data_IF_333526525506
#
_entry.id   IF_333526525506
#
_cell.length_a   1.000
_cell.length_b   1.000
_cell.length_c   1.000
_cell.angle_alpha   90.00
_cell.angle_beta   90.00
_cell.angle_gamma   90.00
#
_symmetry.space_group_name_H-M   'P 1'
#
loop_
_entity.id
_entity.type
_entity.pdbx_description
1 polymer ?
#
# COMPACT_ATOMS: atom_id res chain seq x y z
N UNK A 1 -1.36 -12.17 51.19
CA UNK A 1 -0.39 -12.11 50.11
C UNK A 1 -1.13 -13.08 48.79
N UNK A 2 -0.75 -12.33 47.54
CA UNK A 2 -1.48 -12.66 46.22
C UNK A 2 -0.23 -12.28 45.64
N UNK A 3 -0.39 -13.61 44.26
CA UNK A 3 0.53 -13.74 43.58
C UNK A 3 -0.13 -12.78 42.40
N UNK A 4 0.98 -11.60 42.13
CA UNK A 4 0.96 -11.00 40.41
C UNK A 4 1.34 -11.68 39.63
N UNK A 5 -0.18 -12.17 38.43
CA UNK A 5 0.39 -12.80 37.32
C UNK A 5 0.92 -11.95 36.67
N UNK A 6 1.85 -12.07 36.20
CA UNK A 6 2.91 -11.46 34.90
C UNK A 6 2.33 -11.85 33.28
N UNK A 7 1.67 -10.56 33.07
CA UNK A 7 1.37 -11.35 31.45
C UNK A 7 2.62 -11.27 30.65
N UNK A 8 2.69 -12.26 30.07
CA UNK A 8 3.81 -12.43 29.06
C UNK A 8 3.35 -11.89 27.74
N UNK A 9 3.74 -11.00 27.07
CA UNK A 9 3.81 -10.33 25.75
C UNK A 9 4.29 -11.06 24.91
N UNK A 10 3.81 -11.99 23.84
CA UNK A 10 4.76 -12.37 23.24
C UNK A 10 4.60 -11.32 21.87
N UNK A 11 6.05 -10.84 21.37
CA UNK A 11 6.08 -10.22 20.46
C UNK A 11 6.66 -10.73 18.98
N UNK A 12 5.58 -11.08 18.21
CA UNK A 12 5.73 -11.77 17.06
C UNK A 12 6.37 -10.83 16.43
N UNK A 13 7.63 -10.59 15.98
CA UNK A 13 8.02 -9.87 14.95
C UNK A 13 8.64 -11.23 13.62
N UNK A 14 7.72 -10.82 12.49
CA UNK A 14 7.86 -11.58 11.57
C UNK A 14 9.31 -11.43 10.82
N UNK A 15 9.88 -12.24 11.38
CA UNK A 15 11.99 -12.24 10.95
C UNK A 15 11.27 -12.99 9.26
N UNK A 16 11.52 -12.59 8.04
CA UNK A 16 11.93 -13.26 7.02
C UNK A 16 13.62 -13.63 7.37
N UNK A 17 13.78 -14.98 7.53
CA UNK A 17 14.88 -15.58 7.60
C UNK A 17 15.05 -16.42 6.38
N UNK A 18 15.89 -15.79 5.38
CA UNK A 18 16.33 -16.81 4.41
C UNK A 18 17.28 -17.61 4.92
N UNK A 19 16.86 -19.08 5.20
CA UNK A 19 18.07 -20.15 5.36
C UNK A 19 19.33 -20.00 4.11
N UNK A 20 19.87 -19.74 4.02
CA UNK A 20 21.01 -20.43 3.11
C UNK A 20 21.90 -20.93 3.68
N UNK A 21 21.51 -22.44 3.34
CA UNK A 21 22.05 -23.38 3.89
C UNK A 21 23.30 -23.57 3.00
N UNK A 22 24.42 -22.98 3.80
CA UNK A 22 26.42 -23.84 3.55
C UNK A 22 26.67 -24.97 3.81
N UNK A 23 26.43 -25.88 3.31
CA UNK A 23 27.29 -26.88 4.36
C UNK A 23 28.72 -26.90 3.92
N UNK A 24 29.27 -26.83 5.11
CA UNK A 24 30.43 -27.32 5.17
C UNK A 24 30.89 -28.54 6.06
N UNK A 25 31.21 -29.92 5.34
CA UNK A 25 31.73 -31.29 5.78
C UNK A 25 33.18 -31.38 5.64
N UNK A 26 33.36 -31.21 6.49
CA UNK A 26 35.22 -31.77 7.06
C UNK A 26 35.12 -33.40 7.39
N UNK A 27 35.60 -34.23 6.69
CA UNK A 27 36.21 -35.19 7.48
C UNK A 27 37.61 -35.70 6.62
N UNK A 28 38.73 -36.20 7.34
CA UNK A 28 40.12 -36.59 7.07
C UNK A 28 39.97 -38.18 7.01
N UNK A 29 40.95 -38.77 6.96
CA UNK A 29 41.44 -40.14 6.74
C UNK A 29 41.42 -41.04 5.52
N UNK A 30 42.43 -41.21 4.75
CA UNK A 30 43.46 -41.90 5.32
C UNK A 30 43.29 -43.15 4.31
N UNK A 31 44.52 -43.67 4.04
CA UNK A 31 44.97 -45.00 3.29
C UNK A 31 44.93 -44.83 1.30
N UNK A 32 46.21 -45.60 0.82
CA UNK A 32 46.14 -46.05 -0.50
C UNK A 32 46.32 -46.90 -1.01
N UNK A 33 47.50 -47.22 -1.90
CA UNK A 33 46.53 -47.49 -3.82
C UNK A 33 46.41 -48.92 -4.00
N UNK A 34 45.78 -48.56 -4.97
CA UNK A 34 45.88 -49.83 -6.39
C UNK A 34 45.63 -49.24 -7.61
N UNK A 35 46.80 -49.14 -8.23
CA UNK A 35 46.96 -49.54 -9.76
C UNK A 35 46.44 -50.62 -10.61
N UNK A 36 45.49 -49.84 -11.86
CA UNK A 36 45.45 -50.27 -12.83
C UNK A 36 45.21 -49.39 -13.95
N UNK A 37 45.95 -49.94 -15.36
CA UNK A 37 45.76 -48.74 -16.33
C UNK A 37 44.56 -49.44 -16.66
N UNK A 38 43.76 -48.82 -17.76
CA UNK A 38 43.01 -48.59 -18.75
C UNK A 38 42.45 -47.54 -19.84
N UNK A 39 42.83 -46.74 -20.48
CA UNK A 39 43.19 -46.27 -21.84
C UNK A 39 41.68 -46.40 -22.54
N UNK A 40 40.57 -45.42 -22.19
CA UNK A 40 39.58 -45.03 -23.42
C UNK A 40 39.77 -43.66 -23.54
N UNK A 41 39.49 -43.30 -24.53
CA UNK A 41 39.46 -41.98 -25.22
C UNK A 41 37.80 -41.14 -24.61
N UNK A 42 37.70 -40.53 -23.89
CA UNK A 42 36.63 -39.44 -23.02
C UNK A 42 36.74 -38.53 -23.65
N UNK A 43 35.59 -38.02 -24.51
CA UNK A 43 35.53 -36.74 -24.89
C UNK A 43 35.28 -35.95 -23.56
N UNK A 44 35.22 -34.76 -23.58
CA UNK A 44 35.80 -33.42 -22.54
C UNK A 44 34.16 -32.90 -22.81
N UNK A 45 33.52 -33.56 -21.81
CA UNK A 45 32.77 -32.70 -21.29
C UNK A 45 33.12 -31.39 -20.62
N UNK A 46 32.46 -30.16 -21.33
CA UNK A 46 32.74 -28.76 -20.98
C UNK A 46 31.41 -28.80 -19.72
N UNK A 47 31.56 -28.63 -18.22
CA UNK A 47 30.32 -28.06 -17.53
C UNK A 47 29.52 -27.37 -17.87
N UNK A 48 27.98 -27.29 -18.17
CA UNK A 48 27.16 -26.04 -18.49
C UNK A 48 27.40 -25.58 -18.28
N UNK A 49 27.84 -24.19 -18.73
CA UNK A 49 27.58 -22.86 -18.11
C UNK A 49 26.43 -22.82 -18.01
N UNK A 50 25.80 -22.36 -16.63
CA UNK A 50 24.32 -21.64 -15.84
C UNK A 50 24.33 -20.33 -17.64
N UNK A 51 23.42 -21.05 -18.06
CA UNK A 51 22.17 -19.94 -19.15
C UNK A 51 21.53 -19.53 -17.82
N UNK A 52 21.96 -18.73 -17.33
CA UNK A 52 20.73 -17.21 -16.72
C UNK A 52 19.61 -17.69 -17.71
N UNK A 53 18.80 -18.05 -17.39
CA UNK A 53 17.10 -18.16 -18.20
C UNK A 53 16.69 -16.85 -17.77
N UNK A 54 16.68 -16.20 -19.28
CA UNK A 54 16.08 -14.79 -19.39
C UNK A 54 14.94 -15.18 -19.45
N UNK A 55 14.55 -14.82 -18.44
CA UNK A 55 12.70 -15.05 -18.21
C UNK A 55 12.33 -13.98 -19.42
N UNK A 56 12.29 -14.47 -20.32
CA UNK A 56 11.27 -13.71 -21.40
C UNK A 56 9.94 -13.21 -20.73
N UNK A 57 9.38 -12.20 -19.72
CA UNK A 57 7.66 -11.99 -19.24
C UNK A 57 7.25 -12.43 -20.30
N UNK A 58 6.21 -12.87 -21.09
CA UNK A 58 5.58 -12.78 -21.84
C UNK A 58 4.49 -12.21 -21.62
N UNK A 59 4.50 -10.91 -21.45
CA UNK A 59 3.55 -9.73 -21.28
C UNK A 59 2.34 -9.90 -22.21
N UNK A 60 1.33 -9.67 -21.76
CA UNK A 60 -0.31 -9.79 -23.29
C UNK A 60 0.43 -8.17 -23.64
N UNK A 61 -0.03 -8.02 -24.75
CA UNK A 61 -0.10 -6.82 -25.73
C UNK A 61 -1.08 -6.16 -25.22
N UNK A 62 -0.17 -4.77 -24.93
CA UNK A 62 -0.64 -3.39 -24.20
C UNK A 62 -2.16 -3.46 -24.90
N UNK A 63 -3.27 -2.40 -24.01
CA UNK A 63 -4.39 -2.36 -25.23
C UNK A 63 -4.14 -1.60 -25.68
N UNK A 64 -4.95 -1.22 -26.87
CA UNK A 64 -4.68 0.21 -28.35
C UNK A 64 -4.98 1.48 -27.41
N UNK A 65 -5.53 1.39 -26.45
CA UNK A 65 -6.07 2.55 -25.38
C UNK A 65 -5.40 2.62 -24.09
N UNK A 66 -4.56 3.13 -23.87
CA UNK A 66 -3.47 3.68 -23.40
C UNK A 66 -4.41 5.10 -21.82
N UNK A 67 -4.80 4.17 -20.86
CA UNK A 67 -5.61 4.61 -20.00
C UNK A 67 -4.22 5.78 -19.17
N UNK A 68 -4.53 7.00 -19.03
CA UNK A 68 -3.47 7.57 -18.38
C UNK A 68 -2.63 8.52 -19.34
N UNK A 69 -2.55 7.70 -20.37
CA UNK A 69 -2.15 8.68 -21.39
C UNK A 69 -1.06 8.11 -22.58
N UNK A 70 -0.66 8.32 -23.62
CA UNK A 70 -0.10 7.57 -24.87
C UNK A 70 1.76 7.42 -24.37
N UNK A 71 2.24 7.78 -23.54
CA UNK A 71 3.45 7.88 -23.08
C UNK A 71 3.86 6.69 -22.32
N UNK A 72 2.67 6.93 -21.79
CA UNK A 72 2.29 5.23 -20.40
C UNK A 72 2.41 4.12 -20.96
N UNK A 73 2.34 4.16 -22.38
CA UNK A 73 2.26 2.67 -22.98
C UNK A 73 4.05 2.25 -23.43
N UNK A 74 4.97 2.90 -23.40
CA UNK A 74 6.25 2.99 -23.35
C UNK A 74 6.67 1.78 -22.12
N UNK A 75 7.56 1.03 -23.04
CA UNK A 75 8.26 -0.11 -21.45
C UNK A 75 9.38 0.66 -21.60
N UNK A 76 9.72 1.18 -21.96
CA UNK A 76 11.01 2.44 -20.87
C UNK A 76 10.69 3.21 -20.20
N UNK A 77 11.78 4.21 -19.72
CA UNK A 77 11.60 4.97 -18.57
C UNK A 77 11.13 6.35 -19.25
N UNK A 78 9.89 7.10 -18.95
CA UNK A 78 9.34 7.95 -19.48
C UNK A 78 9.45 9.00 -18.42
N UNK A 79 10.36 10.13 -19.26
CA UNK A 79 9.93 11.38 -18.30
C UNK A 79 10.78 12.79 -18.91
N UNK A 80 9.86 14.20 -18.65
CA UNK A 80 9.99 14.75 -19.48
C UNK A 80 10.36 16.23 -18.38
N UNK A 81 12.32 16.41 -19.32
CA UNK A 81 13.08 17.39 -18.59
C UNK A 81 12.87 18.88 -19.24
N UNK A 82 12.29 19.58 -18.56
CA UNK A 82 11.06 21.02 -19.82
C UNK A 82 12.54 22.28 -19.58
N UNK A 83 13.85 22.01 -18.76
CA UNK A 83 14.64 22.80 -18.63
C UNK A 83 16.09 22.14 -18.03
N UNK A 84 17.29 22.71 -18.74
CA UNK A 84 18.36 22.39 -18.72
C UNK A 84 18.53 22.34 -16.51
N UNK A 85 19.14 21.57 -15.94
CA UNK A 85 19.74 21.53 -14.84
C UNK A 85 18.14 20.87 -14.00
N UNK A 86 16.87 20.35 -14.16
CA UNK A 86 16.13 19.38 -13.46
C UNK A 86 17.24 18.19 -13.24
N UNK A 87 16.90 17.88 -11.74
CA UNK A 87 17.65 16.80 -11.26
C UNK A 87 17.48 15.66 -11.92
N UNK A 88 18.16 14.97 -13.05
CA UNK A 88 17.87 13.60 -13.33
C UNK A 88 17.18 12.19 -12.21
N UNK A 89 16.46 11.45 -12.92
CA UNK A 89 15.29 10.98 -12.06
C UNK A 89 16.71 9.03 -11.59
N UNK A 90 16.75 8.96 -10.66
CA UNK A 90 17.38 8.07 -10.28
C UNK A 90 17.36 6.54 -11.11
N UNK A 91 18.27 5.78 -11.03
CA UNK A 91 18.64 4.69 -11.54
C UNK A 91 17.74 3.57 -10.22
N UNK A 92 17.03 2.80 -10.34
CA UNK A 92 16.40 1.97 -9.64
C UNK A 92 16.24 0.18 -9.77
N UNK A 93 16.69 -0.52 -9.08
CA UNK A 93 16.49 -1.33 -9.74
C UNK A 93 15.02 -2.20 -9.35
N UNK A 94 14.18 -1.88 -10.39
CA UNK A 94 13.11 -2.47 -11.04
C UNK A 94 12.47 -2.53 -11.99
N UNK A 95 11.69 -2.95 -12.47
CA UNK A 95 11.07 -3.40 -14.04
C UNK A 95 10.09 -2.49 -13.91
N UNK A 96 9.57 -2.08 -13.22
CA UNK A 96 7.60 -0.76 -13.19
C UNK A 96 7.96 -0.21 -12.32
N UNK A 97 7.68 0.88 -12.77
CA UNK A 97 7.21 1.97 -11.65
C UNK A 97 6.53 3.19 -12.06
N UNK A 98 5.67 3.99 -11.08
CA UNK A 98 5.39 5.23 -11.46
C UNK A 98 5.34 6.32 -10.04
N UNK A 99 6.00 7.36 -10.43
CA UNK A 99 5.55 8.82 -9.83
C UNK A 99 4.27 9.59 -9.93
N UNK A 100 3.59 9.56 -9.08
CA UNK A 100 2.28 10.86 -9.01
C UNK A 100 2.14 11.32 -7.63
N UNK A 101 1.43 12.69 -8.77
CA UNK A 101 1.23 13.17 -7.68
C UNK A 101 -0.23 13.30 -7.46
N UNK A 102 -0.59 12.70 -6.06
CA UNK A 102 -1.83 12.33 -5.45
C UNK A 102 -2.86 13.00 -5.59
N UNK A 103 -3.25 14.74 -5.61
CA UNK A 103 -3.72 15.80 -5.68
C UNK A 103 -4.32 15.75 -6.82
N UNK A 104 -3.53 16.06 -7.70
CA UNK A 104 -3.50 16.47 -9.38
C UNK A 104 -3.71 15.56 -10.09
N UNK A 105 -3.28 14.01 -9.91
CA UNK A 105 -3.50 12.88 -10.60
C UNK A 105 -2.40 12.78 -11.70
N UNK A 106 -1.18 13.97 -11.71
CA UNK A 106 -0.24 14.09 -12.82
C UNK A 106 0.78 12.79 -12.30
N UNK A 107 1.12 11.89 -13.47
CA UNK A 107 2.43 11.01 -13.49
C UNK A 107 3.52 12.03 -13.80
N UNK A 108 4.15 12.13 -12.83
CA UNK A 108 5.97 12.71 -12.76
C UNK A 108 6.81 12.27 -13.88
N UNK A 109 7.04 10.70 -13.53
CA UNK A 109 7.88 9.87 -14.37
C UNK A 109 7.16 8.34 -13.91
N UNK A 110 7.50 7.45 -15.12
CA UNK A 110 6.77 5.91 -15.88
C UNK A 110 8.39 5.28 -15.75
N UNK A 111 8.00 4.01 -15.62
CA UNK A 111 8.93 2.78 -16.38
C UNK A 111 7.84 1.70 -16.13
N UNK A 112 7.27 1.40 -17.76
CA UNK A 112 6.95 0.24 -18.11
C UNK A 112 5.37 0.06 -17.16
N UNK A 113 4.94 1.42 -17.30
CA UNK A 113 3.65 1.57 -16.46
C UNK A 113 2.74 0.89 -16.53
N UNK A 114 2.53 0.05 -17.87
CA UNK A 114 0.69 -0.80 -18.18
C UNK A 114 1.60 -2.35 -17.94
N UNK A 115 3.21 -2.55 -17.69
CA UNK A 115 3.35 -4.06 -17.98
C UNK A 115 2.65 -4.63 -16.80
N UNK A 116 3.04 -6.09 -16.98
CA UNK A 116 1.55 -6.93 -16.08
C UNK A 116 2.69 -7.81 -15.09
N UNK A 117 2.43 -7.58 -14.03
CA UNK A 117 3.14 -8.42 -13.03
C UNK A 117 2.75 -8.96 -11.77
N UNK A 118 3.06 -9.90 -10.87
CA UNK A 118 2.71 -10.59 -9.72
C UNK A 118 2.58 -9.58 -9.00
N UNK A 119 1.47 -9.19 -8.00
CA UNK A 119 1.43 -7.75 -6.80
C UNK A 119 2.10 -8.25 -5.98
N UNK A 120 2.09 -9.30 -5.25
CA UNK A 120 2.38 -9.83 -4.16
C UNK A 120 1.09 -9.37 -3.14
N UNK A 121 1.54 -8.68 -1.84
CA UNK A 121 0.93 -7.84 -0.66
C UNK A 121 0.35 -6.94 -1.60
N UNK A 122 0.63 -5.97 -2.01
CA UNK A 122 0.45 -4.69 -2.26
C UNK A 122 -0.89 -4.84 -3.24
N UNK A 123 -1.54 -5.91 -3.43
CA UNK A 123 -2.92 -6.22 -3.59
C UNK A 123 -3.40 -6.04 -2.51
N UNK A 124 -3.42 -6.06 -1.47
CA UNK A 124 -4.30 -6.03 0.01
C UNK A 124 -4.38 -4.58 0.33
N UNK A 125 -3.75 -3.29 -0.67
CA UNK A 125 -4.29 -2.52 -0.43
C UNK A 125 -5.77 -2.36 -1.52
N UNK A 126 -6.39 -3.16 -2.41
CA UNK A 126 -7.40 -3.07 -3.11
C UNK A 126 -8.56 -3.67 -2.48
N UNK A 127 -7.65 -5.04 -1.61
CA UNK A 127 -8.71 -5.55 -0.83
C UNK A 127 -9.34 -4.66 0.23
N UNK A 128 -8.56 -3.87 0.94
CA UNK A 128 -8.82 -2.94 1.96
C UNK A 128 -9.54 -2.07 1.67
N UNK A 129 -9.23 -1.02 0.02
CA UNK A 129 -10.19 -0.26 0.01
C UNK A 129 -11.64 -0.78 -0.67
N UNK A 130 -11.80 -1.90 -1.22
CA UNK A 130 -12.95 -2.63 -1.46
C UNK A 130 -13.74 -3.32 -0.09
N UNK A 131 -13.26 -3.32 0.77
CA UNK A 131 -13.68 -4.17 2.26
C UNK A 131 -14.19 -3.19 2.99
N UNK A 132 -13.46 -1.81 3.07
CA UNK A 132 -13.53 -0.74 4.15
C UNK A 132 -15.28 0.06 4.10
N UNK A 133 -16.01 0.18 3.00
CA UNK A 133 -17.01 0.37 2.76
C UNK A 133 -18.47 -0.37 2.85
N UNK A 134 -17.83 -1.51 3.10
CA UNK A 134 -18.92 -2.86 2.75
C UNK A 134 -19.09 -3.64 4.26
N UNK A 135 -18.02 -2.98 5.30
CA UNK A 135 -18.06 -4.08 6.68
C UNK A 135 -17.84 -2.71 7.53
N UNK A 136 -18.58 -2.86 8.59
CA UNK A 136 -19.34 -2.07 9.62
C UNK A 136 -17.68 -2.59 10.56
N UNK A 137 -16.60 -1.63 11.00
CA UNK A 137 -15.86 -1.63 11.70
C UNK A 137 -15.69 -2.21 13.23
N UNK A 138 -17.07 -1.91 13.75
CA UNK A 138 -17.07 -2.86 15.01
C UNK A 138 -18.31 -4.05 14.72
N UNK A 139 -18.33 -4.52 13.81
CA UNK A 139 -18.54 -5.69 13.14
C UNK A 139 -18.02 -7.02 13.72
N UNK A 140 -18.38 -8.11 14.10
CA UNK A 140 -17.49 -9.25 13.96
C UNK A 140 -17.77 -10.61 12.81
N UNK A 141 -16.92 -10.86 12.47
CA UNK A 141 -17.07 -11.55 11.59
C UNK A 141 -16.27 -13.35 11.99
N UNK A 142 -16.74 -14.29 11.08
CA UNK A 142 -16.13 -15.49 11.98
C UNK A 142 -14.90 -16.09 10.65
N UNK A 143 -13.82 -16.23 11.75
CA UNK A 143 -12.27 -16.98 10.45
C UNK A 143 -12.73 -18.58 10.03
N UNK A 144 -12.60 -18.42 8.77
CA UNK A 144 -12.59 -20.03 8.45
C UNK A 144 -11.64 -21.10 8.43
N UNK A 145 -11.72 -22.34 8.36
CA UNK A 145 -10.40 -22.88 8.18
C UNK A 145 -10.14 -22.52 6.63
N UNK A 146 -10.72 -22.17 6.11
CA UNK A 146 -10.13 -21.69 4.69
C UNK A 146 -9.35 -20.64 4.88
N UNK A 147 -9.49 -19.56 5.68
CA UNK A 147 -8.54 -18.39 5.69
C UNK A 147 -7.58 -18.83 6.91
N UNK A 148 -7.97 -19.62 8.27
CA UNK A 148 -6.31 -20.08 8.96
C UNK A 148 -5.55 -20.68 8.55
N UNK A 149 -5.60 -21.77 7.26
CA UNK A 149 -4.96 -22.63 6.70
C UNK A 149 -4.19 -21.97 5.51
N UNK A 150 -4.47 -20.69 5.48
CA UNK A 150 -3.51 -19.68 4.50
C UNK A 150 -1.97 -19.68 4.41
N UNK A 151 -1.27 -19.35 3.36
CA UNK A 151 0.36 -19.54 3.75
C UNK A 151 0.37 -18.14 4.13
N UNK A 152 1.19 -18.04 4.94
CA UNK A 152 1.70 -16.82 5.71
C UNK A 152 2.26 -16.13 4.76
N UNK A 153 2.73 -14.50 5.10
CA UNK A 153 1.99 -14.23 6.02
C UNK A 153 1.04 -13.70 7.27
N UNK A 154 0.64 -14.71 8.01
CA UNK A 154 -0.78 -14.54 9.22
C UNK A 154 -0.22 -13.73 10.52
N UNK A 155 -1.57 -13.51 10.81
CA UNK A 155 -1.70 -12.93 12.15
C UNK A 155 -2.27 -14.13 13.13
N UNK A 156 -2.60 -15.63 12.69
CA UNK A 156 -2.61 -16.58 13.28
C UNK A 156 -4.28 -16.89 13.51
N UNK A 157 -5.22 -16.46 13.14
CA UNK A 157 -6.81 -16.26 12.96
C UNK A 157 -7.27 -18.16 13.05
N UNK A 158 -7.75 -18.43 14.32
CA UNK A 158 -8.13 -19.43 15.00
C UNK A 158 -9.70 -20.13 14.15
N UNK A 159 -9.89 -21.28 13.56
CA UNK A 159 -11.35 -21.44 12.88
C UNK A 159 -12.12 -21.18 13.79
N UNK A 160 -13.28 -21.00 13.30
CA UNK A 160 -14.73 -20.97 14.05
C UNK A 160 -14.77 -19.71 15.32
N UNK A 161 -13.56 -18.55 15.26
CA UNK A 161 -13.53 -17.76 16.63
C UNK A 161 -13.99 -16.38 15.44
N UNK A 162 -14.44 -15.45 15.83
CA UNK A 162 -15.17 -14.13 15.61
C UNK A 162 -14.07 -13.52 15.71
N UNK A 163 -13.73 -12.57 14.82
CA UNK A 163 -12.74 -11.31 15.06
C UNK A 163 -13.39 -9.89 14.87
N UNK A 164 -13.07 -8.89 15.03
CA UNK A 164 -13.54 -7.68 14.89
C UNK A 164 -12.82 -7.26 13.66
N UNK A 165 -13.69 -6.18 12.82
CA UNK A 165 -13.58 -6.12 11.29
C UNK A 165 -12.61 -5.08 11.21
N UNK A 166 -12.67 -4.16 12.61
CA UNK A 166 -11.40 -3.61 12.68
C UNK A 166 -9.95 -3.80 13.08
N UNK A 167 -9.62 -4.91 13.55
CA UNK A 167 -8.58 -5.69 14.16
C UNK A 167 -8.20 -6.40 12.93
N UNK A 168 -9.09 -7.08 12.02
CA UNK A 168 -8.68 -7.71 10.89
C UNK A 168 -7.79 -6.71 9.71
N UNK A 169 -8.30 -5.24 9.84
CA UNK A 169 -8.13 -4.26 8.86
C UNK A 169 -6.57 -3.78 9.46
N UNK A 170 -5.91 -3.67 10.69
CA UNK A 170 -4.93 -3.46 11.29
C UNK A 170 -4.09 -4.64 11.23
N UNK A 171 -4.58 -6.11 10.75
CA UNK A 171 -3.68 -7.02 10.59
C UNK A 171 -3.52 -7.08 9.35
N UNK A 172 -4.27 -6.84 8.43
CA UNK A 172 -4.40 -6.92 7.16
C UNK A 172 -3.23 -5.70 6.58
N UNK A 173 -2.97 -4.57 6.89
CA UNK A 173 -2.31 -3.33 6.86
C UNK A 173 -0.94 -3.39 7.56
N UNK A 174 -1.02 -3.47 8.65
CA UNK A 174 0.72 -3.16 9.84
C UNK A 174 1.07 -4.35 9.39
N UNK A 175 0.97 -5.51 9.79
CA UNK A 175 1.63 -7.22 9.29
C UNK A 175 1.35 -7.60 8.23
N UNK A 176 0.43 -7.09 7.35
CA UNK A 176 0.00 -7.73 5.69
C UNK A 176 -0.54 -9.47 6.21
N UNK A 177 -1.30 -9.47 6.55
CA UNK A 177 -2.24 -10.90 7.21
C UNK A 177 -2.77 -11.05 6.15
N UNK A 178 -2.36 -12.64 5.77
CA UNK A 178 -2.74 -13.42 5.11
C UNK A 178 -4.61 -14.01 5.04
N UNK A 179 -4.40 -14.38 6.06
CA UNK A 179 -5.53 -14.62 6.57
C UNK A 179 -6.44 -14.12 7.45
N UNK A 180 -6.21 -12.29 7.38
CA UNK A 180 -6.96 -11.59 7.34
C UNK A 180 -7.48 -10.77 6.23
N UNK A 181 -7.35 -11.56 4.98
CA UNK A 181 -7.32 -10.52 4.25
C UNK A 181 -8.51 -11.71 3.47
N UNK A 182 -8.14 -12.97 3.70
CA UNK A 182 -9.45 -13.97 3.28
C UNK A 182 -10.79 -13.81 4.33
N UNK A 183 -10.71 -13.55 5.27
CA UNK A 183 -11.60 -13.46 6.61
C UNK A 183 -12.53 -12.21 5.77
N UNK A 184 -11.85 -10.67 5.75
CA UNK A 184 -12.09 -9.99 5.26
C UNK A 184 -13.15 -10.27 3.97
N UNK A 185 -12.73 -10.50 3.00
CA UNK A 185 -12.97 -11.04 1.70
C UNK A 185 -14.51 -11.90 1.80
N UNK A 186 -14.67 -12.82 2.77
CA UNK A 186 -15.33 -13.88 2.55
C UNK A 186 -16.42 -13.20 3.80
N UNK A 187 -16.27 -12.37 4.47
CA UNK A 187 -17.37 -11.17 4.89
C UNK A 187 -18.20 -10.27 4.38
N UNK A 188 -18.05 -10.42 2.80
CA UNK A 188 -18.64 -9.64 2.23
C UNK A 188 -19.95 -10.58 1.47
N UNK A 189 -19.76 -11.93 2.14
CA UNK A 189 -21.11 -13.21 1.85
C UNK A 189 -20.47 -14.13 1.30
N UNK A 190 -19.50 -14.05 0.51
CA UNK A 190 -18.39 -15.71 0.16
C UNK A 190 -16.98 -14.84 -0.36
N UNK A 191 -16.09 -15.98 -0.35
CA UNK A 191 -14.79 -15.83 -1.56
C UNK A 191 -15.06 -15.29 -2.64
N UNK A 192 -15.88 -15.81 -3.07
CA UNK A 192 -16.22 -16.16 -4.95
C UNK A 192 -16.75 -14.26 -5.07
N UNK A 193 -17.92 -13.86 -4.29
CA UNK A 193 -18.16 -12.31 -4.33
C UNK A 193 -17.77 -11.07 -3.78
N UNK A 194 -16.69 -12.01 -2.83
CA UNK A 194 -15.43 -10.52 -2.66
C UNK A 194 -14.57 -10.81 -3.38
N UNK A 195 -14.31 -11.81 -4.22
CA UNK A 195 -13.32 -11.23 -5.31
C UNK A 195 -14.01 -10.89 -6.66
N UNK A 196 -15.00 -10.86 -6.83
CA UNK A 196 -16.01 -10.30 -7.70
C UNK A 196 -16.03 -9.04 -7.49
N UNK A 197 -16.07 -8.26 -6.01
CA UNK A 197 -15.85 -7.11 -5.32
C UNK A 197 -14.91 -6.51 -5.75
N UNK A 198 -13.81 -7.02 -5.72
CA UNK A 198 -12.72 -6.51 -5.40
C UNK A 198 -12.29 -6.22 -7.77
N UNK A 199 -12.72 -7.60 -8.04
CA UNK A 199 -12.04 -7.08 -9.77
C UNK A 199 -13.09 -5.89 -10.37
N UNK A 200 -14.36 -5.75 -9.64
CA UNK A 200 -15.33 -4.65 -10.05
C UNK A 200 -14.73 -3.22 -9.54
N UNK A 201 -14.32 -3.13 -8.00
CA UNK A 201 -13.73 -1.86 -7.97
C UNK A 201 -12.42 -1.71 -8.37
N UNK A 202 -11.47 -2.57 -8.78
CA UNK A 202 -10.33 -2.59 -10.15
C UNK A 202 -10.94 -1.68 -11.13
N UNK A 203 -12.18 -2.39 -11.95
CA UNK A 203 -12.69 -1.85 -12.99
C UNK A 203 -13.29 -0.20 -12.85
N UNK A 204 -13.94 0.12 -12.11
CA UNK A 204 -14.40 1.43 -11.46
C UNK A 204 -13.69 2.25 -11.26
N UNK A 205 -12.03 2.33 -10.98
CA UNK A 205 -10.99 2.53 -10.54
C UNK A 205 -10.66 3.14 -12.01
N UNK A 206 -10.77 2.65 -12.90
CA UNK A 206 -10.17 1.97 -14.35
C UNK A 206 -8.49 1.55 -14.36
N UNK A 207 -8.59 0.85 -13.34
CA UNK A 207 -7.78 -0.25 -12.83
C UNK A 207 -7.74 -1.44 -14.25
N UNK A 208 -7.65 -1.39 -15.37
CA UNK A 208 -7.85 -2.34 -16.14
C UNK A 208 -6.71 -3.95 -16.22
N UNK A 209 -6.14 -3.09 -16.08
CA UNK A 209 -4.63 -4.41 -15.91
C UNK A 209 -4.49 -5.37 -14.62
N UNK A 210 -5.82 -4.75 -13.66
CA UNK A 210 -5.58 -5.74 -12.81
C UNK A 210 -6.68 -6.75 -12.73
N UNK A 211 -5.83 -8.36 -12.45
CA UNK A 211 -7.07 -9.41 -12.46
C UNK A 211 -6.33 -10.45 -11.12
N UNK A 212 -7.62 -9.56 -10.06
CA UNK A 212 -7.45 -10.34 -8.60
C UNK A 212 -8.07 -11.94 -8.66
N UNK A 213 -7.49 -12.89 -8.20
CA UNK A 213 -7.59 -13.90 -8.01
C UNK A 213 -7.41 -14.41 -6.62
N UNK A 214 -6.65 -13.95 -5.50
CA UNK A 214 -6.33 -14.12 -4.17
C UNK A 214 -6.42 -13.02 -3.51
N UNK A 215 -7.42 -12.62 -2.45
CA UNK A 215 -7.29 -11.09 -1.75
C UNK A 215 -5.94 -10.70 -1.24
N UNK A 216 -5.06 -11.70 -1.04
CA UNK A 216 -3.68 -11.57 -0.68
C UNK A 216 -2.72 -11.12 -1.09
N UNK A 217 -2.46 -11.29 -2.80
CA UNK A 217 -1.92 -11.12 -3.32
C UNK A 217 -0.77 -12.55 -3.25
N UNK A 218 -0.56 -13.19 -3.03
CA UNK A 218 -0.53 -14.73 -3.29
C UNK A 218 -0.26 -15.41 -4.44
N UNK A 219 0.29 -15.63 -5.32
CA UNK A 219 0.78 -16.47 -6.67
C UNK A 219 -0.19 -17.08 -6.83
N UNK A 220 -1.30 -16.85 -7.96
CA UNK A 220 -2.32 -17.92 -8.41
C UNK A 220 -2.04 -17.73 -10.43
N UNK A 221 -2.40 -18.48 -10.89
CA UNK A 221 -2.46 -18.30 -12.65
C UNK A 221 -3.83 -16.61 -13.14
N UNK A 222 -2.87 -16.32 -13.21
CA UNK A 222 -3.60 -15.09 -14.48
C UNK A 222 -3.51 -14.06 -13.52
N UNK A 223 -3.11 -13.81 -12.03
CA UNK A 223 -3.11 -13.07 -11.39
C UNK A 223 -2.26 -11.90 -11.66
N UNK A 224 -2.50 -11.07 -11.26
CA UNK A 224 -1.45 -9.53 -12.35
C UNK A 224 -2.01 -8.45 -12.09
N UNK A 225 -1.04 -7.34 -12.18
CA UNK A 225 -1.65 -5.96 -11.90
C UNK A 225 -0.26 -5.20 -12.87
N UNK A 226 -0.37 -3.71 -13.17
CA UNK A 226 0.17 -2.97 -13.30
C UNK A 226 1.28 -1.94 -12.52
N UNK A 227 1.98 -1.11 -12.81
CA UNK A 227 2.66 -0.08 -12.11
C UNK A 227 1.31 1.06 -11.75
N UNK A 228 1.21 1.32 -12.98
CA UNK A 228 0.00 2.64 -12.74
C UNK A 228 -1.17 1.93 -12.61
N UNK A 229 -2.43 0.87 -12.21
CA UNK A 229 -3.51 0.49 -11.90
C UNK A 229 -2.78 0.09 -10.46
N UNK A 230 -1.69 -0.10 -9.71
CA UNK A 230 -1.66 0.00 -8.11
C UNK A 230 -1.23 2.12 -7.82
N UNK A 231 -1.16 2.55 -8.80
CA UNK A 231 -1.08 4.10 -8.27
C UNK A 231 -2.13 4.73 -8.55
N UNK A 232 -3.72 4.14 -9.00
CA UNK A 232 -5.03 3.76 -9.13
C UNK A 232 -5.44 4.01 -7.74
N UNK A 233 -5.70 2.57 -7.47
CA UNK A 233 -5.96 2.32 -6.06
C UNK A 233 -4.90 2.72 -4.93
N UNK A 234 -3.71 3.27 -5.01
CA UNK A 234 -3.16 3.83 -3.88
C UNK A 234 -3.86 5.61 -3.88
N UNK A 235 -3.95 6.03 -5.25
CA UNK A 235 -4.69 7.02 -4.89
C UNK A 235 -5.97 6.96 -4.28
N UNK A 236 -6.93 6.05 -4.67
CA UNK A 236 -8.25 6.13 -3.86
C UNK A 236 -8.14 5.68 -2.78
N UNK A 237 -6.67 4.87 -2.18
CA UNK A 237 -6.64 4.68 -0.75
C UNK A 237 -6.55 6.03 0.03
N UNK A 238 -5.80 6.68 -0.14
CA UNK A 238 -5.26 8.32 0.36
C UNK A 238 -6.40 9.16 0.20
N UNK A 239 -7.42 9.29 -0.55
CA UNK A 239 -8.95 9.11 -0.40
C UNK A 239 -9.99 8.73 0.45
N UNK A 240 -9.64 7.77 1.59
CA UNK A 240 -10.25 7.06 2.09
C UNK A 240 -9.66 7.47 3.26
N UNK A 241 -10.44 8.32 4.96
CA UNK A 241 -9.59 8.59 5.89
C UNK A 241 -9.36 6.84 6.70
N UNK A 242 -10.54 6.22 7.08
CA UNK A 242 -10.37 4.61 7.21
C UNK A 242 -9.47 4.14 6.69
N UNK A 243 -8.86 3.99 5.78
CA UNK A 243 -7.68 3.44 4.90
C UNK A 243 -6.58 4.18 5.59
N UNK A 244 -6.24 4.85 5.72
CA UNK A 244 -4.78 5.42 6.32
C UNK A 244 -5.24 5.90 7.24
N UNK A 245 -6.25 5.51 8.50
CA UNK A 245 -6.03 5.18 9.85
C UNK A 245 -5.38 4.24 10.48
N UNK A 246 -5.69 2.96 9.38
CA UNK A 246 -5.30 1.64 9.50
C UNK A 246 -3.96 1.36 9.20
N UNK A 247 -3.78 1.95 7.99
CA UNK A 247 -2.30 2.01 7.01
C UNK A 247 -1.10 2.84 7.96
N UNK A 248 -1.45 4.05 8.47
CA UNK A 248 -0.26 4.63 8.95
C UNK A 248 -0.11 4.40 10.62
N UNK A 249 -0.84 3.09 10.72
CA UNK A 249 -0.76 2.67 12.42
C UNK A 249 0.71 2.26 12.79
N UNK A 250 1.66 2.42 13.41
CA UNK A 250 2.64 1.72 13.57
C UNK A 250 2.70 0.40 14.54
N UNK A 251 2.03 0.75 15.56
CA UNK A 251 1.52 -0.25 16.37
C UNK A 251 0.06 -0.70 16.66
N UNK A 252 -0.23 -1.80 16.80
CA UNK A 252 -1.40 -2.18 17.58
C UNK A 252 -1.73 -3.42 18.57
N UNK A 253 -2.65 -3.64 19.03
CA UNK A 253 -2.81 -5.19 19.91
C UNK A 253 -3.99 -5.62 19.58
N UNK A 254 -3.35 -7.21 18.92
CA UNK A 254 -4.26 -8.27 18.21
C UNK A 254 -4.75 -9.42 19.28
N UNK A 255 -6.29 -9.49 19.14
CA UNK A 255 -6.88 -10.71 20.11
C UNK A 255 -6.52 -11.68 19.43
N UNK A 256 -5.97 -12.67 19.47
CA UNK A 256 -5.96 -14.09 19.46
C UNK A 256 -6.57 -15.05 19.81
N UNK A 257 -6.77 -14.91 21.26
CA UNK A 257 -7.75 -16.22 22.26
C UNK A 257 -8.19 -14.84 23.46
N UNK A 258 -9.47 -15.50 24.38
CA UNK A 258 -9.78 -14.68 25.35
C UNK A 258 -8.78 -14.54 26.45
N UNK A 259 -8.11 -13.56 26.48
CA UNK A 259 -6.93 -12.94 27.43
C UNK A 259 -5.80 -13.45 26.51
N UNK A 260 -5.29 -13.35 25.63
CA UNK A 260 -3.78 -13.36 24.67
C UNK A 260 -4.06 -12.57 23.36
N UNK A 261 -3.30 -11.61 23.54
CA UNK A 261 -2.98 -10.73 22.71
C UNK A 261 -1.96 -10.43 22.47
N UNK A 262 -1.29 -9.95 21.11
CA UNK A 262 -0.10 -9.98 20.06
C UNK A 262 -0.01 -8.78 19.62
N UNK A 263 1.21 -8.42 19.89
CA UNK A 263 1.68 -6.66 19.37
C UNK A 263 1.81 -7.07 17.75
N UNK A 264 1.03 -6.02 16.84
CA UNK A 264 1.21 -5.64 15.59
C UNK A 264 2.34 -4.98 15.78
N UNK A 265 3.08 -5.30 14.70
CA UNK A 265 4.52 -3.56 14.45
C UNK A 265 4.53 -3.34 13.26
N UNK A 266 4.48 -2.68 12.51
CA UNK A 266 4.33 -2.08 10.95
C UNK A 266 5.47 -2.31 10.16
N UNK A 267 5.32 -2.91 9.00
CA UNK A 267 6.47 -3.62 8.37
C UNK A 267 6.78 -2.47 7.54
N UNK A 268 6.18 -1.14 6.75
CA UNK A 268 6.49 -0.18 6.37
C UNK A 268 6.94 1.35 7.00
N UNK A 269 8.97 0.72 6.68
CA UNK A 269 9.90 1.88 7.35
C UNK A 269 9.85 3.11 6.79
N UNK A 270 9.12 3.15 5.60
CA UNK A 270 8.78 4.64 4.96
C UNK A 270 8.25 5.42 5.88
N UNK A 271 7.16 5.02 6.39
CA UNK A 271 6.37 5.54 8.30
C UNK A 271 7.61 6.02 9.03
N UNK A 272 8.28 5.28 9.59
CA UNK A 272 9.21 5.70 10.41
C UNK A 272 10.88 6.48 10.35
N UNK A 273 10.87 6.17 8.97
CA UNK A 273 12.64 6.61 7.79
C UNK A 273 12.73 7.47 7.54
N UNK A 274 11.51 7.86 6.80
CA UNK A 274 11.33 8.57 5.97
C UNK A 274 10.20 10.31 5.62
N UNK A 275 11.15 11.35 5.93
CA UNK A 275 10.51 12.28 6.09
C UNK A 275 9.69 12.93 5.46
N UNK A 276 8.20 12.63 5.93
CA UNK A 276 7.02 12.85 5.15
C UNK A 276 6.53 11.45 5.04
N UNK A 277 7.19 10.31 5.04
CA UNK A 277 6.36 9.39 4.53
C UNK A 277 4.88 9.03 5.79
N UNK A 278 3.77 8.98 5.03
CA UNK A 278 2.09 8.70 5.23
C UNK A 278 2.10 7.44 5.53
N UNK A 279 2.70 6.32 4.73
CA UNK A 279 2.30 4.89 4.30
C UNK A 279 2.39 4.21 3.29
N UNK A 280 2.11 3.27 3.22
CA UNK A 280 2.17 2.31 2.27
C UNK A 280 2.54 0.62 2.11
N UNK A 281 2.70 -0.12 1.27
CA UNK A 281 2.64 -1.34 1.08
C UNK A 281 3.94 -2.29 0.47
N UNK A 282 4.16 -3.10 1.51
CA UNK A 282 5.41 -4.00 1.22
C UNK A 282 4.82 -4.99 0.57
N UNK A 283 5.13 -5.51 -0.39
CA UNK A 283 5.17 -6.91 -0.92
C UNK A 283 5.97 -7.54 -1.33
N UNK A 284 5.78 -9.45 -1.14
CA UNK A 284 7.24 -9.87 -1.82
C UNK A 284 6.81 -11.25 -1.82
N UNK A 285 7.12 -12.45 -2.96
CA UNK A 285 6.91 -13.56 -3.60
C UNK A 285 8.04 -13.52 -4.25
N UNK A 286 8.91 -14.90 -3.60
CA UNK A 286 9.62 -15.79 -5.13
C UNK A 286 9.16 -15.20 -6.33
N UNK A 287 8.08 -15.38 -6.89
CA UNK A 287 7.69 -14.89 -8.01
C UNK A 287 7.47 -13.42 -8.26
N UNK A 288 6.82 -12.19 -7.53
CA UNK A 288 6.68 -11.48 -7.66
C UNK A 288 8.36 -10.75 -7.85
N UNK A 289 8.94 -11.40 -7.03
CA UNK A 289 9.88 -10.24 -6.57
C UNK A 289 9.54 -9.33 -5.56
N UNK A 290 10.14 -8.26 -4.83
CA UNK A 290 9.85 -7.18 -4.25
C UNK A 290 8.40 -6.27 -4.78
N UNK A 291 8.04 -5.92 -4.16
CA UNK A 291 6.57 -5.01 -4.81
C UNK A 291 6.32 -4.18 -3.48
N UNK A 292 6.13 -2.60 -3.87
CA UNK A 292 5.99 -1.49 -3.11
C UNK A 292 4.91 -0.59 -3.65
N UNK A 293 4.56 0.37 -2.52
CA UNK A 293 3.53 1.39 -2.38
C UNK A 293 3.80 2.25 -1.52
N UNK A 294 4.51 3.08 -2.01
CA UNK A 294 4.97 4.45 -0.88
C UNK A 294 4.22 5.97 -1.16
N UNK A 295 4.16 6.07 0.13
CA UNK A 295 3.08 7.07 0.43
C UNK A 295 3.87 8.57 0.96
N UNK A 296 4.06 9.44 0.27
CA UNK A 296 4.73 10.37 1.39
C UNK A 296 3.84 11.92 0.85
N UNK A 297 4.26 12.99 1.92
CA UNK A 297 3.89 14.13 2.00
C UNK A 297 4.61 15.24 2.25
N UNK A 298 4.66 16.42 1.78
CA UNK A 298 5.54 17.34 1.61
C UNK A 298 5.37 18.74 1.57
N UNK A 299 5.35 19.46 2.04
CA UNK A 299 4.69 21.23 1.68
C UNK A 299 3.75 21.04 1.17
N UNK A 300 2.59 20.05 1.31
CA UNK A 300 1.46 20.37 0.66
C UNK A 300 0.77 19.33 -0.32
N UNK A 301 2.34 18.64 -0.91
CA UNK A 301 2.43 17.98 -2.47
C UNK A 301 2.51 16.77 -1.65
N UNK A 302 1.67 15.97 -2.03
CA UNK A 302 1.31 13.90 -1.79
C UNK A 302 1.96 13.71 -2.94
N UNK A 303 2.68 12.96 -2.67
CA UNK A 303 3.56 11.90 -3.80
C UNK A 303 3.02 10.28 -3.60
N UNK A 304 2.53 9.38 -4.58
CA UNK A 304 2.46 7.92 -5.00
C UNK A 304 3.69 7.41 -5.54
N UNK A 305 4.57 6.58 -5.07
CA UNK A 305 5.46 5.89 -5.66
C UNK A 305 4.51 4.12 -5.81
N UNK A 306 4.82 3.71 -6.81
CA UNK A 306 4.61 2.72 -7.05
C UNK A 306 5.72 1.49 -7.97
N UNK A 307 6.34 0.27 -7.39
CA UNK A 307 7.32 -1.07 -7.75
C UNK A 307 6.64 -1.87 -8.23
N UNK A 308 7.31 -2.76 -9.02
CA UNK A 308 6.72 -3.82 -9.43
C UNK A 308 8.34 -4.37 -9.29
N UNK A 309 8.26 -5.84 -9.30
CA UNK A 309 9.46 -6.55 -9.58
C UNK A 309 10.88 -6.14 -9.18
N UNK A 310 11.44 -5.22 -8.02
CA UNK A 310 12.26 -4.65 -7.89
C UNK A 310 13.44 -5.92 -7.00
N UNK A 311 14.41 -5.61 -7.23
CA UNK A 311 15.21 -6.68 -6.18
C UNK A 311 14.73 -6.71 -4.72
N UNK A 312 14.80 -7.37 -4.04
CA UNK A 312 14.58 -7.91 -3.06
C UNK A 312 15.38 -7.56 -1.68
N UNK A 313 14.70 -6.44 -0.78
CA UNK A 313 14.86 -5.54 0.32
C UNK A 313 14.76 -4.21 -0.15
N UNK A 314 15.47 -3.65 -1.65
CA UNK A 314 15.66 -2.51 -2.46
C UNK A 314 14.23 -1.62 -2.26
N UNK A 315 13.25 -2.72 -2.45
CA UNK A 315 12.56 -1.76 -2.76
C UNK A 315 11.55 -0.11 -1.75
N UNK A 316 11.68 -0.08 -1.05
CA UNK A 316 11.52 0.80 0.19
C UNK A 316 12.56 2.09 -0.36
N UNK A 317 14.45 1.94 -0.05
CA UNK A 317 15.17 2.79 -0.66
C UNK A 317 14.70 3.13 -2.39
N UNK A 318 14.17 2.17 -3.03
CA UNK A 318 14.05 2.83 -4.46
C UNK A 318 13.08 3.95 -4.26
N UNK A 319 12.11 3.06 -3.87
CA UNK A 319 11.13 4.61 -2.84
C UNK A 319 11.14 5.89 -2.47
N UNK A 320 12.17 6.21 -1.50
CA UNK A 320 12.89 7.04 -1.13
C UNK A 320 13.34 7.93 -2.12
N UNK A 321 14.02 7.16 -2.69
CA UNK A 321 14.83 7.89 -4.46
C UNK A 321 14.15 8.55 -5.38
N UNK A 322 13.14 7.62 -5.60
CA UNK A 322 12.18 8.06 -6.26
C UNK A 322 11.25 9.41 -5.52
N UNK A 323 10.59 9.40 -4.43
CA UNK A 323 10.23 10.34 -3.89
C UNK A 323 10.72 11.80 -3.35
N UNK A 324 12.25 10.94 -3.29
CA UNK A 324 13.36 12.46 -3.13
C UNK A 324 13.24 13.26 -4.80
N UNK A 325 13.08 12.63 -5.28
CA UNK A 325 13.15 12.76 -6.64
C UNK A 325 12.23 13.70 -6.94
N UNK A 326 11.08 13.22 -6.83
CA UNK A 326 9.40 13.70 -6.97
C UNK A 326 9.51 15.03 -6.51
N UNK A 327 9.66 14.90 -5.04
CA UNK A 327 9.58 16.13 -4.27
C UNK A 327 10.69 17.46 -4.97
N UNK A 328 11.35 17.22 -5.38
CA UNK A 328 12.71 18.24 -5.86
C UNK A 328 12.44 18.16 -7.01
N UNK A 329 11.68 17.99 -7.90
CA UNK A 329 10.77 18.14 -9.60
C UNK A 329 9.11 18.47 -9.60
N UNK A 330 8.67 18.32 -8.63
CA UNK A 330 7.47 18.70 -8.78
C UNK A 330 7.27 20.04 -9.32
N UNK A 331 6.53 19.76 -9.91
CA UNK A 331 5.61 21.74 -10.96
C UNK A 331 7.80 21.99 -11.97
N UNK A 332 8.65 21.18 -12.16
CA UNK A 332 9.57 21.32 -13.13
C UNK A 332 9.94 20.39 -13.82
N UNK A 333 8.65 19.36 -14.01
CA UNK A 333 8.89 18.26 -14.96
C UNK A 333 7.41 18.66 -16.03
N UNK A 334 7.40 18.24 -16.94
CA UNK A 334 6.21 18.35 -17.42
C UNK A 334 5.71 16.69 -17.37
N UNK A 335 4.47 17.15 -17.16
CA UNK A 335 3.51 15.36 -16.57
C UNK A 335 3.81 14.31 -18.09
N UNK A 336 3.89 13.16 -17.32
CA UNK A 336 3.87 11.89 -18.88
C UNK A 336 2.80 11.35 -18.96
N UNK A 337 2.14 11.40 -17.84
CA UNK A 337 0.55 11.12 -18.17
C UNK A 337 -0.12 11.51 -16.68
N UNK A 338 -1.09 11.62 -16.53
CA UNK A 338 -2.39 11.33 -15.76
C UNK A 338 -2.79 9.91 -14.69
N UNK A 339 -3.12 10.07 -13.88
CA UNK A 339 -3.87 9.10 -12.78
C UNK A 339 -5.93 9.60 -13.26
N UNK A 340 -6.32 8.61 -13.97
CA UNK A 340 -7.62 9.04 -14.34
C UNK A 340 -8.30 8.77 -13.14
N UNK A 341 -9.78 10.17 -12.70
CA UNK A 341 -10.47 9.25 -11.77
C UNK A 341 -11.58 8.15 -12.07
N UNK A 342 -11.86 7.67 -10.94
CA UNK A 342 -12.96 6.84 -11.31
C UNK A 342 -14.54 7.15 -12.21
N UNK A 343 -14.66 5.77 -12.57
CA UNK A 343 -15.67 6.43 -13.95
C UNK A 343 -16.90 6.92 -13.95
N UNK A 344 -17.22 6.82 -12.04
CA UNK A 344 -18.68 7.50 -11.33
C UNK A 344 -18.06 8.73 -11.43
N UNK A 345 -16.96 9.90 -11.19
CA UNK A 345 -16.41 10.71 -11.29
C UNK A 345 -16.11 11.13 -12.53
N UNK A 346 -15.89 10.64 -13.83
CA UNK A 346 -15.48 10.99 -15.08
C UNK A 346 -17.09 11.37 -15.62
N UNK A 347 -17.93 10.32 -15.43
CA UNK A 347 -19.32 10.61 -15.95
C UNK A 347 -19.89 12.15 -15.18
N UNK A 348 -19.74 12.05 -13.80
CA UNK A 348 -20.02 13.59 -13.13
C UNK A 348 -19.57 15.22 -13.65
N UNK A 349 -18.38 14.66 -14.44
CA UNK A 349 -17.05 16.14 -14.64
C UNK A 349 -18.00 16.31 -16.09
N UNK A 350 -18.72 14.87 -16.73
CA UNK A 350 -18.74 15.01 -18.40
C UNK A 350 -20.27 15.62 -18.61
N UNK A 351 -21.21 15.63 -17.76
CA UNK A 351 -22.23 16.70 -17.61
C UNK A 351 -21.95 17.56 -18.28
N UNK A 352 -22.85 18.12 -19.99
CA UNK A 352 -22.66 19.72 -20.01
C UNK A 352 -23.55 20.40 -19.15
N UNK A 353 -23.02 22.00 -18.56
CA UNK A 353 -24.18 22.41 -18.36
C UNK A 353 -24.72 23.08 -19.22
N UNK A 354 -25.84 22.29 -19.44
CA UNK A 354 -27.26 22.73 -20.53
C UNK A 354 -27.93 23.98 -20.10
N UNK A 355 -27.59 24.87 -19.72
CA UNK A 355 -28.16 26.31 -19.29
C UNK A 355 -28.28 26.95 -20.39
N UNK A 356 -29.57 26.61 -21.74
CA UNK A 356 -30.41 27.34 -22.19
C UNK A 356 -30.65 28.58 -21.88
N UNK A 357 -30.50 29.75 -21.98
CA UNK A 357 -31.97 30.61 -21.31
C UNK A 357 -32.54 30.99 -22.08
N UNK A 358 -34.06 30.47 -21.51
CA UNK A 358 -35.16 30.46 -22.45
C UNK A 358 -35.84 31.78 -21.74
N UNK A 359 -35.76 33.02 -22.51
CA UNK A 359 -36.80 34.19 -22.06
C UNK A 359 -38.39 33.80 -22.27
N UNK A 360 -38.93 34.17 -21.43
CA UNK A 360 -40.41 34.43 -21.17
C UNK A 360 -40.50 35.60 -20.60
N UNK A 361 -40.66 36.75 -20.70
CA UNK A 361 -41.59 37.88 -19.93
C UNK A 361 -42.69 37.36 -19.60
N UNK A 362 -43.55 37.73 -18.25
CA UNK A 362 -44.85 38.21 -17.75
C UNK A 362 -44.79 38.62 -16.23
N UNK A 363 -44.82 40.13 -15.91
CA UNK A 363 -45.69 40.31 -14.91
C UNK A 363 -45.79 40.07 -13.56
N UNK A 364 -45.76 41.60 -13.07
CA UNK A 364 -45.94 41.35 -11.66
C UNK A 364 -47.16 40.46 -10.44
N UNK A 365 -46.79 40.45 -9.49
CA UNK A 365 -47.19 41.18 -8.35
C UNK A 365 -46.56 40.72 -6.73
N UNK A 366 -46.66 41.86 -6.05
CA UNK A 366 -45.76 41.95 -4.56
C UNK A 366 -46.71 40.89 -3.89
N UNK A 367 -45.68 40.83 -2.50
CA UNK A 367 -46.05 40.62 -1.19
C UNK A 367 -44.82 40.63 -0.47
N UNK A 368 -44.46 42.16 0.15
CA UNK A 368 -43.99 41.96 1.47
C UNK A 368 -43.73 41.14 2.52
N UNK A 369 -42.62 41.20 3.11
CA UNK A 369 -42.33 40.19 4.19
C UNK A 369 -40.97 40.62 4.77
N UNK A 370 -40.61 40.77 5.68
CA UNK A 370 -38.96 41.38 6.11
C UNK A 370 -39.16 40.48 6.97
N UNK A 371 -37.66 40.71 8.23
CA UNK A 371 -36.71 39.69 8.01
C UNK A 371 -36.19 38.65 9.05
N UNK A 372 -35.52 38.06 8.91
CA UNK A 372 -35.02 36.96 9.98
C UNK A 372 -33.26 36.72 9.91
N UNK A 373 -32.83 37.97 10.57
CA UNK A 373 -31.50 38.13 11.49
C UNK A 373 -31.29 37.16 12.70
N UNK A 374 -30.65 36.42 12.67
CA UNK A 374 -29.94 35.85 13.84
C UNK A 374 -29.53 33.87 14.11
N UNK A 375 -28.28 33.81 13.75
CA UNK A 375 -28.05 32.72 14.30
C UNK A 375 -26.40 32.34 13.82
N UNK A 376 -25.73 33.04 14.29
CA UNK A 376 -24.16 33.12 13.92
C UNK A 376 -23.38 33.70 15.37
N UNK A 377 -23.99 33.79 16.12
CA UNK A 377 -23.09 34.02 17.16
C UNK A 377 -23.15 32.63 18.80
N UNK A 378 -23.23 31.99 18.38
CA UNK A 378 -23.02 31.04 19.32
C UNK A 378 -21.79 30.07 19.38
N UNK A 379 -21.35 29.97 17.92
CA UNK A 379 -20.31 28.78 17.58
C UNK A 379 -19.18 29.81 17.77
N UNK A 380 -18.64 30.82 17.71
CA UNK A 380 -17.51 31.42 18.09
C UNK A 380 -17.31 31.24 19.34
N UNK A 381 -18.64 31.52 20.63
CA UNK A 381 -17.78 31.47 21.68
C UNK A 381 -17.55 30.40 22.76
N UNK A 382 -17.26 29.19 21.64
CA UNK A 382 -17.15 27.97 22.24
C UNK A 382 -15.63 27.32 21.89
N UNK A 383 -15.04 28.17 20.79
CA UNK A 383 -13.91 27.64 20.21
C UNK A 383 -13.26 28.30 21.48
N UNK A 384 -13.24 30.16 21.50
CA UNK A 384 -12.92 30.50 22.49
C UNK A 384 -12.07 30.29 24.00
N UNK A 385 -13.32 29.48 24.35
CA UNK A 385 -13.02 29.13 25.49
C UNK A 385 -12.05 27.93 26.17
N UNK A 386 -12.06 27.06 24.76
CA UNK A 386 -11.50 25.46 24.84
C UNK A 386 -10.09 26.05 24.39
N UNK A 387 -9.72 26.70 23.81
CA UNK A 387 -8.12 27.15 23.78
C UNK A 387 -7.75 28.08 24.84
N UNK A 388 -8.63 29.07 25.80
CA UNK A 388 -7.63 29.61 26.67
C UNK A 388 -7.72 27.79 27.96
N UNK A 389 -8.51 27.05 28.22
CA UNK A 389 -8.43 26.15 28.98
C UNK A 389 -7.05 25.41 29.05
N UNK A 390 -6.13 25.30 27.44
CA UNK A 390 -5.46 24.01 27.32
C UNK A 390 -4.12 25.01 27.73
N UNK A 391 -3.77 26.66 27.17
CA UNK A 391 -2.69 26.76 27.68
C UNK A 391 -2.65 27.21 29.03
N UNK A 392 -3.48 27.23 29.89
CA UNK A 392 -3.56 27.32 31.16
C UNK A 392 -3.35 26.04 31.88
N UNK A 393 -3.81 24.67 31.01
CA UNK A 393 -3.28 23.63 31.46
C UNK A 393 -1.85 23.43 31.09
N UNK A 394 -1.33 23.77 30.17
CA UNK A 394 0.35 23.38 29.78
C UNK A 394 1.09 24.35 30.85
N UNK A 395 0.57 25.30 31.18
CA UNK A 395 1.21 26.63 31.71
C UNK A 395 1.42 25.62 33.61
N UNK A 396 0.54 25.05 33.89
CA UNK A 396 0.34 24.09 34.93
C UNK A 396 1.24 22.94 34.95
N UNK A 397 1.06 22.55 34.22
CA UNK A 397 2.33 21.17 33.93
C UNK A 397 3.35 21.67 33.72
N UNK A 398 3.87 22.74 33.47
CA UNK A 398 5.58 23.57 33.09
C UNK A 398 5.90 23.91 34.32
N UNK A 399 4.99 24.44 35.24
CA UNK A 399 5.00 25.06 36.61
C UNK A 399 5.74 23.71 37.73
N UNK A 400 4.65 22.40 37.51
CA UNK A 400 5.13 20.96 38.61
C UNK A 400 6.34 20.65 37.58
N UNK A 401 6.83 20.59 36.96
CA UNK A 401 8.03 20.08 36.32
C UNK A 401 9.08 20.80 36.72
N UNK A 402 9.06 22.39 37.34
CA UNK A 402 10.54 23.15 37.95
C UNK A 402 9.91 23.20 39.03
N UNK A 403 9.17 22.45 39.44
CA UNK A 403 9.28 22.43 40.99
C UNK A 403 9.64 21.11 41.83
N UNK A 404 9.38 20.20 40.74
CA UNK A 404 10.26 18.59 40.97
C UNK A 404 11.68 18.47 40.38
N UNK A 405 12.19 19.66 39.96
CA UNK A 405 13.62 19.38 39.68
C UNK A 405 14.64 19.83 40.72
N UNK A 406 14.18 20.62 41.96
CA UNK A 406 14.92 21.06 43.03
C UNK A 406 14.62 19.97 44.26
N UNK A 407 15.63 18.91 44.55
CA UNK A 407 15.87 18.23 45.50
C UNK A 407 16.63 19.17 46.64
N UNK A 408 16.69 19.47 47.61
CA UNK A 408 17.63 20.57 48.25
C UNK A 408 18.92 19.94 49.18
N UNK A 409 20.03 20.02 49.23
CA UNK A 409 20.86 19.66 50.03
C UNK A 409 21.03 18.41 51.30
#
# INVERSE_FOLDING_TARGET
MQPSTRSRTLVVAAVITSAATAGMAATTSGAAPIRASAALTGTRHQPAAYRTARTVSHQAPLPKNEVGGPLLASRGIVVHYPRPGARRLPKVPASAYVIADASTGTVLAAKDAHGLYPPASTLKVLTAITMLPRLSPDATVLATKRAASVEPNIVGLLPGHRYKVSDLFRALLIISANDAAVTLVQASGSFSKGMALMNAEAHHLQAYDVVAKQPNGLPAPGQVVSAYDLALIARQALAMPAFMKYDSTLTARFPIKRHKQVTLLNQDYLLTKFRGGIGGKIGWTEKSEATYIGLARRHGVTLIVTILHATPLTEITSAERLLNWGFANAGSVRPVGVLVPPLMAAAAAARPISGSPAAVGGSLAGASGGPARKSITLAAAIAAGLCAAVVAGLAWLRRRMLHSRNPAS
#
